data_IF_859690100017
#
_entry.id   IF_859690100017
#
_cell.length_a   1.000
_cell.length_b   1.000
_cell.length_c   1.000
_cell.angle_alpha   90.00
_cell.angle_beta   90.00
_cell.angle_gamma   90.00
#
_symmetry.space_group_name_H-M   'P 1'
#
loop_
_entity.id
_entity.type
_entity.pdbx_description
1 polymer ?
#
# COMPACT_ATOMS: atom_id res chain seq x y z
N UNK A 1 0.92 -6.44 4.80
CA UNK A 1 -0.22 -6.99 5.62
C UNK A 1 -1.06 -7.57 5.19
N UNK A 2 -1.99 -6.79 4.97
CA UNK A 2 -3.46 -7.38 4.47
C UNK A 2 -3.43 -8.55 4.07
N UNK A 3 -2.56 -8.73 2.46
CA UNK A 3 -2.60 -9.93 1.43
C UNK A 3 -2.51 -11.13 2.36
N UNK A 4 -1.07 -10.86 3.15
CA UNK A 4 -0.70 -12.26 4.05
C UNK A 4 -2.23 -12.59 4.96
N UNK A 5 -2.21 -11.53 5.62
CA UNK A 5 -3.75 -11.89 6.49
C UNK A 5 -5.00 -12.30 5.72
N UNK A 6 -5.32 -11.83 4.19
CA UNK A 6 -6.11 -12.44 3.90
C UNK A 6 -5.93 -13.92 3.16
N UNK A 7 -4.64 -14.25 3.06
CA UNK A 7 -4.30 -15.96 2.13
C UNK A 7 -3.91 -16.34 3.62
N UNK A 8 -3.75 -16.41 4.89
CA UNK A 8 -3.91 -16.78 5.99
C UNK A 8 -5.45 -17.35 6.42
N UNK A 9 -6.05 -16.30 6.31
CA UNK A 9 -7.82 -16.49 6.42
C UNK A 9 -8.15 -17.37 5.23
N UNK A 10 -8.48 -16.64 4.43
CA UNK A 10 -8.58 -17.85 3.49
C UNK A 10 -8.53 -19.41 3.25
N UNK A 11 -7.04 -19.61 3.84
CA UNK A 11 -6.71 -21.16 4.13
C UNK A 11 -7.23 -21.68 5.38
N UNK A 12 -7.99 -21.46 6.07
CA UNK A 12 -8.69 -22.04 7.61
C UNK A 12 -7.66 -21.74 8.46
N UNK A 13 -6.69 -20.31 8.63
CA UNK A 13 -5.74 -19.69 9.56
C UNK A 13 -4.57 -20.48 9.42
N UNK A 14 -3.67 -20.08 10.62
CA UNK A 14 -2.34 -20.49 10.85
C UNK A 14 -1.68 -21.92 10.98
N UNK A 15 -3.08 -22.38 11.18
CA UNK A 15 -2.78 -23.90 11.76
C UNK A 15 -2.78 -24.76 10.30
N UNK A 16 -3.24 -24.37 9.26
CA UNK A 16 -3.68 -25.38 8.52
C UNK A 16 -2.22 -24.63 6.91
N UNK A 17 -2.22 -23.55 7.46
CA UNK A 17 -1.37 -22.78 6.20
C UNK A 17 0.52 -23.36 6.33
N UNK A 18 0.50 -23.37 4.74
CA UNK A 18 1.95 -24.53 4.72
C UNK A 18 2.81 -23.14 5.03
N UNK A 19 4.18 -23.36 5.50
CA UNK A 19 5.02 -22.62 5.55
C UNK A 19 5.48 -22.54 3.84
N UNK A 20 5.58 -23.35 3.16
CA UNK A 20 5.88 -23.22 1.65
C UNK A 20 4.59 -21.84 1.12
N UNK A 21 3.25 -22.32 1.33
CA UNK A 21 2.06 -20.88 0.73
C UNK A 21 2.65 -20.06 1.22
N UNK A 22 3.09 -19.56 2.69
CA UNK A 22 3.79 -18.41 3.35
C UNK A 22 4.60 -17.57 2.34
N UNK A 23 5.61 -18.57 1.82
CA UNK A 23 7.02 -18.22 1.36
C UNK A 23 6.61 -17.52 -0.15
N UNK A 24 5.79 -18.55 -0.92
CA UNK A 24 5.67 -18.10 -2.00
C UNK A 24 4.39 -17.00 -2.20
N UNK A 25 4.06 -16.63 -1.38
CA UNK A 25 2.88 -15.82 -1.30
C UNK A 25 3.22 -14.28 -1.16
N UNK A 26 4.63 -14.58 0.26
CA UNK A 26 5.58 -13.09 0.19
C UNK A 26 6.13 -12.79 -1.14
N UNK A 27 6.83 -13.82 -1.53
CA UNK A 27 7.36 -14.29 -3.45
C UNK A 27 6.47 -13.25 -4.15
N UNK A 28 5.31 -13.78 -3.87
CA UNK A 28 4.43 -13.12 -5.04
C UNK A 28 4.04 -11.92 -4.74
N UNK A 29 4.07 -11.23 -3.63
CA UNK A 29 3.98 -9.96 -3.24
C UNK A 29 4.90 -9.11 -3.21
N UNK A 30 6.75 -9.71 -3.46
CA UNK A 30 7.57 -8.59 -3.59
C UNK A 30 8.06 -8.86 -5.35
N UNK A 31 7.44 -9.44 -6.03
CA UNK A 31 7.92 -9.35 -7.26
C UNK A 31 6.72 -8.70 -8.00
N UNK A 32 5.73 -8.52 -7.22
CA UNK A 32 4.17 -8.13 -7.63
C UNK A 32 5.13 -6.49 -7.77
N UNK A 33 5.16 -6.24 -6.47
CA UNK A 33 5.48 -4.87 -5.82
C UNK A 33 7.00 -4.50 -6.84
N UNK A 34 8.06 -5.15 -7.00
CA UNK A 34 9.00 -4.63 -8.03
C UNK A 34 8.83 -4.61 -9.23
N UNK A 35 7.62 -5.59 -10.27
CA UNK A 35 6.97 -5.31 -11.63
C UNK A 35 6.82 -3.85 -11.53
N UNK A 36 5.41 -4.14 -10.75
CA UNK A 36 4.61 -2.82 -11.18
C UNK A 36 5.03 -1.59 -10.48
N UNK A 37 6.17 -1.34 -9.17
CA UNK A 37 6.19 0.01 -8.89
C UNK A 37 7.56 0.39 -9.51
N UNK A 38 8.66 -0.79 -9.61
CA UNK A 38 10.31 -0.30 -10.12
C UNK A 38 9.95 -0.37 -11.74
N UNK A 39 9.72 -1.31 -12.18
CA UNK A 39 9.97 -1.74 -13.43
C UNK A 39 8.94 -0.57 -14.23
N UNK A 40 7.90 -0.96 -14.16
CA UNK A 40 6.49 0.08 -14.83
C UNK A 40 6.36 1.44 -14.34
N UNK A 41 6.66 1.61 -12.99
CA UNK A 41 6.41 3.44 -12.71
C UNK A 41 7.58 3.90 -12.54
N UNK A 42 8.41 3.44 -11.95
CA UNK A 42 9.69 3.99 -11.99
C UNK A 42 10.67 4.32 -13.52
N UNK A 43 11.04 3.32 -14.21
CA UNK A 43 11.54 3.16 -14.94
C UNK A 43 10.92 3.79 -16.47
N UNK A 44 9.57 3.13 -16.18
CA UNK A 44 8.57 3.52 -18.05
C UNK A 44 7.88 5.29 -16.85
N UNK A 45 7.25 5.40 -16.17
CA UNK A 45 5.87 6.16 -16.07
C UNK A 45 6.71 7.20 -15.64
N UNK A 46 7.66 7.58 -14.55
CA UNK A 46 8.47 8.60 -14.13
C UNK A 46 9.68 9.27 -15.74
N UNK A 47 9.95 8.31 -16.42
CA UNK A 47 10.76 9.16 -18.05
C UNK A 47 9.94 9.69 -18.56
N UNK A 48 9.05 9.52 -18.76
CA UNK A 48 7.57 10.23 -19.10
C UNK A 48 7.41 11.74 -18.43
N UNK A 49 8.37 12.66 -19.06
CA UNK A 49 8.06 13.91 -18.24
C UNK A 49 7.54 15.10 -19.39
N UNK A 50 6.53 15.95 -19.11
CA UNK A 50 5.62 16.61 -19.86
C UNK A 50 6.21 18.07 -19.06
N UNK A 51 7.30 18.53 -19.13
CA UNK A 51 7.71 20.33 -18.86
C UNK A 51 7.92 19.91 -16.79
N UNK A 52 8.27 18.94 -16.49
CA UNK A 52 8.55 18.10 -15.13
C UNK A 52 7.22 18.11 -14.18
N UNK A 53 6.31 18.04 -15.85
CA UNK A 53 5.30 16.84 -14.66
C UNK A 53 4.93 15.90 -15.09
N UNK A 54 4.69 14.92 -14.06
CA UNK A 54 4.50 13.51 -14.03
C UNK A 54 3.10 12.88 -13.91
N UNK A 55 3.31 11.44 -13.98
CA UNK A 55 1.04 11.10 -14.54
C UNK A 55 0.72 10.53 -15.19
N UNK A 56 -0.60 10.64 -14.97
CA UNK A 56 -1.43 10.52 -16.11
C UNK A 56 -1.49 11.52 -16.93
N UNK A 57 -2.10 12.23 -16.47
CA UNK A 57 -2.40 13.22 -17.33
C UNK A 57 -0.59 14.04 -18.28
N UNK A 58 0.26 13.57 -17.47
CA UNK A 58 1.05 14.11 -18.29
C UNK A 58 1.59 12.94 -19.57
N UNK A 59 1.40 11.47 -19.29
CA UNK A 59 1.61 10.61 -19.85
C UNK A 59 0.76 11.08 -21.21
N UNK A 60 -0.88 11.10 -21.22
CA UNK A 60 -1.86 11.40 -22.08
C UNK A 60 -1.17 12.64 -22.89
N UNK A 61 -0.80 13.75 -22.12
CA UNK A 61 -0.85 15.04 -22.93
C UNK A 61 0.48 14.63 -24.04
N UNK A 62 1.56 13.62 -23.56
CA UNK A 62 2.45 13.15 -24.55
C UNK A 62 2.18 12.19 -25.67
N UNK A 63 1.19 11.59 -25.38
CA UNK A 63 0.21 10.19 -26.43
C UNK A 63 -0.75 10.92 -27.40
N UNK A 64 -1.44 11.66 -26.72
CA UNK A 64 -2.72 12.32 -27.24
C UNK A 64 -2.64 12.48 -28.99
N UNK A 65 -1.43 12.79 -29.72
CA UNK A 65 -1.21 13.22 -30.96
C UNK A 65 -1.12 11.70 -31.47
N UNK A 66 -0.99 10.19 -30.84
CA UNK A 66 -0.91 9.48 -31.76
C UNK A 66 -2.84 8.58 -32.15
N UNK A 67 -3.94 9.41 -31.07
CA UNK A 67 -4.99 8.80 -31.38
C UNK A 67 -6.02 9.44 -30.55
N UNK A 68 -7.39 9.73 -31.17
CA UNK A 68 -8.57 10.37 -30.19
C UNK A 68 -8.67 9.34 -28.98
N UNK A 69 -8.54 7.79 -28.99
CA UNK A 69 -8.86 6.77 -28.63
C UNK A 69 -7.96 6.52 -27.07
N UNK A 70 -6.97 7.28 -27.29
CA UNK A 70 -6.19 7.31 -25.95
C UNK A 70 -7.02 8.38 -24.65
N UNK A 71 -7.73 9.21 -25.21
CA UNK A 71 -8.43 9.54 -24.27
C UNK A 71 -9.40 8.78 -23.12
N UNK A 72 -9.80 7.63 -23.59
CA UNK A 72 -10.47 6.74 -23.22
C UNK A 72 -10.00 6.09 -21.85
N UNK A 73 -8.58 5.60 -22.17
CA UNK A 73 -7.86 5.00 -20.89
C UNK A 73 -7.45 5.85 -20.20
N UNK A 74 -6.99 7.52 -20.57
CA UNK A 74 -6.63 8.61 -20.25
C UNK A 74 -7.73 8.93 -18.57
N UNK A 75 -8.77 9.14 -18.98
CA UNK A 75 -9.97 9.18 -18.09
C UNK A 75 -10.22 8.15 -17.15
N UNK A 76 -10.42 6.73 -17.26
CA UNK A 76 -10.51 5.90 -16.60
C UNK A 76 -9.71 5.92 -15.44
N UNK A 77 -8.19 6.02 -16.00
CA UNK A 77 -6.94 6.05 -15.09
C UNK A 77 -7.43 7.52 -14.25
N UNK A 78 -7.45 8.50 -14.75
CA UNK A 78 -7.58 9.42 -13.88
C UNK A 78 -8.75 9.59 -12.78
N UNK A 79 -10.00 8.63 -12.77
CA UNK A 79 -11.30 8.20 -12.61
C UNK A 79 -11.00 7.59 -11.18
N UNK A 80 -9.61 6.53 -11.82
CA UNK A 80 -9.54 5.51 -10.93
C UNK A 80 -8.61 5.79 -9.81
N UNK A 81 -7.44 6.88 -9.87
CA UNK A 81 -6.58 7.83 -9.37
C UNK A 81 -7.20 8.42 -8.35
N UNK A 82 -8.59 9.43 -8.91
CA UNK A 82 -9.39 10.13 -7.94
C UNK A 82 -10.27 9.23 -7.02
N UNK A 83 -10.86 7.87 -7.21
CA UNK A 83 -11.11 7.18 -6.39
C UNK A 83 -10.31 6.56 -5.47
N UNK A 84 -8.96 6.21 -6.02
CA UNK A 84 -7.66 5.72 -5.13
C UNK A 84 -7.90 6.76 -3.69
N UNK A 85 -7.70 8.67 -4.51
CA UNK A 85 -7.30 9.03 -3.32
C UNK A 85 -8.33 9.78 -2.28
N UNK A 86 -9.37 9.04 -2.46
CA UNK A 86 -10.84 8.65 -1.49
C UNK A 86 -10.64 7.60 -0.63
N UNK A 87 -10.31 6.27 -1.33
CA UNK A 87 -10.90 5.27 -0.64
C UNK A 87 -9.28 5.00 0.17
N UNK A 88 -8.40 5.04 -0.18
CA UNK A 88 -7.26 5.03 0.43
C UNK A 88 -6.93 5.39 2.18
N UNK A 89 -7.55 6.89 2.09
CA UNK A 89 -7.18 7.38 3.33
C UNK A 89 -8.54 6.94 4.35
N UNK A 90 -9.62 6.49 3.98
CA UNK A 90 -10.96 6.27 4.85
C UNK A 90 -10.68 4.61 5.03
N UNK A 91 -9.77 3.80 4.29
CA UNK A 91 -9.82 2.62 4.59
C UNK A 91 -8.34 2.45 5.56
N UNK A 92 -7.50 3.16 5.32
CA UNK A 92 -6.43 3.18 6.17
C UNK A 92 -6.57 4.01 7.81
N UNK A 93 -7.06 5.11 7.51
CA UNK A 93 -7.33 5.36 8.89
C UNK A 93 -8.50 4.66 9.86
N UNK A 94 -9.32 3.66 8.98
CA UNK A 94 -10.28 2.88 9.82
C UNK A 94 -9.53 2.01 10.36
N UNK A 95 -9.00 1.46 9.83
CA UNK A 95 -8.42 0.01 9.81
C UNK A 95 -6.95 0.40 11.45
N UNK A 96 -6.81 1.62 11.00
CA UNK A 96 -5.93 1.97 12.36
C UNK A 96 -6.31 2.17 13.27
N UNK A 97 -7.33 2.94 13.41
CA UNK A 97 -8.76 3.48 14.91
C UNK A 97 -8.81 1.55 15.25
N UNK A 98 -9.36 0.50 14.32
CA UNK A 98 -9.60 -0.42 14.76
C UNK A 98 -8.46 -1.18 15.46
N UNK A 99 -7.47 -1.56 14.73
CA UNK A 99 -5.81 -2.07 15.42
C UNK A 99 -6.39 -1.51 16.91
N UNK A 100 -6.26 -0.49 17.04
CA UNK A 100 -6.29 0.43 18.20
C UNK A 100 -7.38 -0.03 19.33
N UNK A 101 -8.09 -0.57 19.56
CA UNK A 101 -9.36 -1.56 19.87
C UNK A 101 -9.07 -2.80 20.21
N UNK A 102 -7.56 -3.37 20.18
CA UNK A 102 -7.18 -4.52 20.66
C UNK A 102 -6.40 -4.08 21.58
N UNK A 103 -5.93 -2.96 21.71
CA UNK A 103 -5.44 -2.40 23.64
C UNK A 103 -6.37 -2.91 24.11
N UNK A 104 -6.55 -2.95 25.17
CA UNK A 104 -7.94 -3.24 26.32
C UNK A 104 -8.13 -1.49 27.01
N UNK A 105 -6.96 -0.74 26.86
CA UNK A 105 -7.24 0.41 27.47
C UNK A 105 -8.39 1.65 26.49
N UNK A 106 -7.59 1.48 25.01
CA UNK A 106 -8.59 2.06 23.68
C UNK A 106 -9.81 1.25 24.01
N UNK A 107 -9.74 0.21 24.00
CA UNK A 107 -11.04 -0.53 23.89
C UNK A 107 -12.28 -0.17 24.53
N UNK A 108 -11.65 0.06 26.36
CA UNK A 108 -13.05 0.94 27.33
C UNK A 108 -12.89 2.55 26.60
N UNK A 109 -12.08 3.29 26.45
CA UNK A 109 -12.04 4.24 25.32
C UNK A 109 -13.36 4.40 24.25
N UNK A 110 -12.61 3.89 23.96
CA UNK A 110 -13.73 3.75 22.05
C UNK A 110 -15.16 3.24 22.26
N UNK A 111 -15.49 2.29 23.66
CA UNK A 111 -16.52 1.58 23.69
C UNK A 111 -17.02 0.10 23.22
N UNK A 112 -17.96 -0.39 22.99
CA UNK A 112 -18.68 -1.63 22.37
C UNK A 112 -19.04 -0.83 20.78
N UNK A 113 -19.43 0.49 21.32
CA UNK A 113 -20.32 1.06 19.51
C UNK A 113 -19.32 1.31 18.34
N UNK A 114 -19.34 1.03 17.27
CA UNK A 114 -18.74 1.52 16.30
C UNK A 114 -19.31 2.94 15.60
N UNK A 115 -19.97 3.99 16.55
CA UNK A 115 -20.28 5.11 16.45
C UNK A 115 -19.19 5.95 16.20
N UNK A 116 -18.04 5.52 17.58
CA UNK A 116 -17.40 6.09 18.36
C UNK A 116 -15.73 5.88 17.59
N UNK A 117 -15.73 5.11 16.88
CA UNK A 117 -15.12 4.82 15.72
C UNK A 117 -15.01 5.37 14.53
N UNK A 118 -16.36 6.01 14.03
CA UNK A 118 -16.62 6.57 12.87
C UNK A 118 -16.34 7.75 12.95
N UNK A 119 -16.93 8.17 14.43
CA UNK A 119 -16.45 9.78 15.19
C UNK A 119 -15.61 10.19 14.91
N UNK A 120 -14.01 9.28 15.21
CA UNK A 120 -12.98 9.22 15.60
C UNK A 120 -12.48 9.13 14.13
N UNK A 121 -12.69 8.08 13.34
CA UNK A 121 -12.21 8.11 11.92
C UNK A 121 -12.26 9.58 10.91
N UNK A 122 -13.52 10.17 11.28
CA UNK A 122 -14.36 10.87 10.62
C UNK A 122 -13.36 12.36 10.71
N UNK A 123 -13.08 12.55 12.40
CA UNK A 123 -12.61 13.47 12.80
C UNK A 123 -11.12 13.10 12.39
N UNK A 124 -10.44 11.72 12.23
CA UNK A 124 -9.18 12.29 11.73
C UNK A 124 -8.79 12.74 10.39
N UNK A 125 -9.96 12.04 9.21
CA UNK A 125 -9.51 12.30 7.64
C UNK A 125 -10.19 13.87 7.73
N UNK A 126 -11.13 14.28 8.74
CA UNK A 126 -11.23 15.69 8.04
C UNK A 126 -10.02 16.40 8.93
N UNK A 127 -9.10 16.37 10.13
CA UNK A 127 -8.00 17.05 10.20
C UNK A 127 -7.39 17.21 9.36
N UNK A 128 -6.78 15.46 8.38
CA UNK A 128 -5.91 15.30 7.50
C UNK A 128 -5.93 16.16 5.81
N UNK A 129 -7.26 16.35 5.80
CA UNK A 129 -8.13 17.23 4.65
C UNK A 129 -7.71 18.53 4.87
N UNK A 130 -7.84 19.17 6.19
CA UNK A 130 -7.96 20.62 6.92
C UNK A 130 -6.39 20.88 6.62
N UNK A 131 -4.97 19.97 6.96
CA UNK A 131 -3.70 20.30 6.86
C UNK A 131 -3.13 19.92 5.32
N UNK A 132 -3.78 19.07 4.88
CA UNK A 132 -3.38 19.24 3.20
C UNK A 132 -3.78 20.38 2.57
N UNK A 133 -4.77 21.93 3.00
CA UNK A 133 -5.02 23.09 2.25
C UNK A 133 -4.14 23.76 3.19
N UNK A 134 -3.08 23.81 3.75
CA UNK A 134 -1.87 23.91 4.04
C UNK A 134 -0.48 24.11 3.38
N UNK A 135 -0.92 23.41 2.43
CA UNK A 135 0.46 22.96 0.56
C UNK A 135 0.75 21.30 1.39
N UNK A 136 0.44 20.89 0.08
CA UNK A 136 1.22 19.32 -0.07
C UNK A 136 2.98 19.20 0.23
N UNK A 137 3.67 20.43 -0.41
CA UNK A 137 5.36 20.69 0.12
C UNK A 137 5.24 20.48 1.42
N UNK A 138 5.12 21.07 2.62
CA UNK A 138 5.53 21.34 4.23
C UNK A 138 5.02 19.52 4.35
N UNK A 139 3.49 18.96 4.03
CA UNK A 139 3.44 18.13 4.80
C UNK A 139 4.65 17.02 4.06
N UNK A 140 4.87 17.01 2.67
CA UNK A 140 5.93 15.87 2.24
C UNK A 140 7.31 16.06 3.05
N UNK A 141 7.60 17.30 3.44
CA UNK A 141 8.96 17.41 4.04
C UNK A 141 8.89 16.49 5.43
N UNK A 142 7.94 16.64 6.00
CA UNK A 142 7.68 16.16 7.57
C UNK A 142 7.42 14.67 7.19
N UNK A 143 6.96 14.00 6.50
CA UNK A 143 6.67 12.61 5.85
C UNK A 143 8.12 11.80 5.94
N UNK A 144 9.00 12.78 4.60
CA UNK A 144 10.04 12.41 4.72
C UNK A 144 11.20 11.81 5.58
N UNK A 145 11.25 12.22 6.93
CA UNK A 145 12.28 11.89 7.86
C UNK A 145 11.57 10.84 8.40
N UNK A 146 10.03 10.77 9.05
CA UNK A 146 9.22 10.08 9.66
C UNK A 146 9.24 8.86 8.93
N UNK A 147 9.01 8.90 7.71
CA UNK A 147 8.85 7.49 6.46
C UNK A 147 10.04 6.98 6.68
N UNK A 148 11.60 7.62 6.73
CA UNK A 148 13.07 6.78 6.73
C UNK A 148 12.96 6.16 7.72
N UNK A 149 12.72 6.82 9.31
CA UNK A 149 12.71 6.48 10.61
C UNK A 149 11.94 5.10 10.95
N UNK A 150 10.66 5.35 10.22
CA UNK A 150 9.60 3.56 9.82
C UNK A 150 10.51 2.75 8.98
N UNK A 151 11.24 2.89 8.23
CA UNK A 151 11.38 1.65 7.08
C UNK A 151 12.69 1.30 7.79
N UNK A 152 13.58 2.26 8.25
CA UNK A 152 14.86 1.91 9.21
C UNK A 152 14.31 1.10 10.33
N UNK A 153 13.36 1.51 11.11
CA UNK A 153 13.27 0.22 12.03
C UNK A 153 12.54 -1.23 11.39
N UNK A 154 11.58 -0.90 10.63
CA UNK A 154 11.17 -2.08 9.92
C UNK A 154 12.36 -3.02 9.28
N UNK A 155 13.68 -2.37 8.81
CA UNK A 155 14.70 -2.76 7.86
C UNK A 155 15.38 -3.53 9.22
N UNK A 156 15.82 -2.97 10.66
CA UNK A 156 16.73 -3.35 11.59
C UNK A 156 15.75 -4.56 12.03
N UNK A 157 14.77 -4.50 12.30
CA UNK A 157 13.94 -5.63 13.03
C UNK A 157 13.52 -6.70 11.93
N UNK A 158 13.70 -6.56 10.90
CA UNK A 158 13.46 -7.37 9.60
C UNK A 158 14.60 -8.48 9.66
N UNK A 159 15.92 -7.51 9.62
CA UNK A 159 17.56 -7.67 9.54
C UNK A 159 17.46 -9.10 11.00
N UNK A 160 16.91 -8.54 11.78
CA UNK A 160 17.37 -9.35 13.20
C UNK A 160 16.54 -10.68 13.17
N UNK A 161 15.39 -10.81 12.34
CA UNK A 161 14.43 -11.81 12.35
C UNK A 161 14.98 -12.89 11.35
N UNK A 162 15.55 -12.53 10.29
CA UNK A 162 16.02 -13.22 9.14
C UNK A 162 17.07 -14.35 9.59
N UNK A 163 17.57 -13.80 10.88
CA UNK A 163 18.89 -14.75 11.51
C UNK A 163 17.69 -15.99 12.06
N UNK A 164 16.61 -15.63 12.75
CA UNK A 164 15.94 -16.97 13.10
C UNK A 164 15.66 -17.60 11.95
N UNK A 165 15.37 -17.30 10.96
CA UNK A 165 14.33 -17.87 9.77
C UNK A 165 15.04 -17.67 8.35
N UNK A 166 16.21 -18.43 8.14
CA UNK A 166 16.78 -17.99 6.92
C UNK A 166 15.91 -18.53 5.55
N UNK A 167 14.84 -19.10 5.74
CA UNK A 167 14.20 -19.70 4.40
C UNK A 167 13.09 -18.41 4.36
N UNK A 168 13.00 -17.64 4.57
CA UNK A 168 12.25 -16.52 4.60
C UNK A 168 13.18 -15.64 3.01
N UNK A 169 14.25 -16.11 2.87
CA UNK A 169 15.10 -15.69 1.90
C UNK A 169 14.47 -15.79 0.60
N UNK A 170 13.97 -17.61 0.57
CA UNK A 170 13.90 -18.15 -0.83
C UNK A 170 12.48 -17.45 -1.28
N UNK A 171 12.11 -16.67 -0.46
CA UNK A 171 10.95 -15.53 -0.80
C UNK A 171 11.21 -14.77 -2.19
N UNK A 172 12.99 -14.80 -2.28
CA UNK A 172 13.81 -13.49 -3.50
C UNK A 172 13.26 -14.53 -4.55
N UNK A 173 13.27 -15.44 -4.61
CA UNK A 173 13.27 -16.42 -5.99
C UNK A 173 11.90 -16.79 -6.69
N UNK A 174 11.71 -16.34 -7.82
CA UNK A 174 10.39 -15.86 -8.43
C UNK A 174 9.50 -17.49 -8.56
N UNK A 175 10.30 -18.13 -8.72
CA UNK A 175 10.02 -19.49 -8.85
C UNK A 175 9.08 -19.79 -7.83
N UNK A 176 9.23 -19.23 -6.22
CA UNK A 176 8.19 -19.46 -5.34
C UNK A 176 6.70 -18.79 -5.78
N UNK A 177 6.73 -17.59 -5.87
CA UNK A 177 5.72 -16.41 -6.57
C UNK A 177 4.61 -17.88 -7.76
N UNK A 178 5.69 -18.01 -8.53
CA UNK A 178 4.96 -19.11 -9.96
C UNK A 178 4.68 -20.35 -9.04
N UNK A 179 4.90 -21.04 -8.25
CA UNK A 179 4.27 -22.68 -7.54
C UNK A 179 3.22 -22.42 -7.22
N UNK A 180 2.92 -20.63 -6.43
CA UNK A 180 1.57 -20.79 -5.20
C UNK A 180 0.28 -20.29 -6.67
N UNK A 181 0.79 -19.59 -7.89
CA UNK A 181 -0.27 -18.95 -8.97
C UNK A 181 -0.59 -20.68 -9.42
N UNK A 182 0.07 -21.73 -9.08
CA UNK A 182 -0.30 -22.58 -10.27
C UNK A 182 -0.83 -23.76 -9.00
N UNK A 183 -1.10 -23.32 -8.00
CA UNK A 183 -1.49 -24.64 -6.84
C UNK A 183 -2.83 -23.98 -6.57
#
# INVERSE_FOLDING_TARGET
>A
MYVMKSIIEGNGGLAQTSQELVIGSLSLVIWTITLLTTIKHVLIAMRANNHGEGGIFALYALVRGCGKWLIFPAMVGGAAMLADGVLTPAVTVTTAVEVLRTNPVMDSFLGAGQTRVIILTLAIILALFLVQRAGTSRIGKAFGPVMLVWFSFLGITGLVHIFDLPSVLKAFNPVYAVKVLYS
#
